data_IF_935940358936
#
_entry.id   IF_935940358936
#
_cell.length_a   1.000
_cell.length_b   1.000
_cell.length_c   1.000
_cell.angle_alpha   90.00
_cell.angle_beta   90.00
_cell.angle_gamma   90.00
#
_symmetry.space_group_name_H-M   'P 1'
#
loop_
_entity.id
_entity.type
_entity.pdbx_description
1 polymer ?
#
# COMPACT_ATOMS: atom_id res chain seq x y z
N UNK A 1 -11.01 27.35 -7.02
CA UNK A 1 -10.28 26.42 -6.15
C UNK A 1 -11.98 24.93 -6.38
N UNK A 2 -12.79 25.39 -5.19
CA UNK A 2 -14.07 24.88 -5.20
C UNK A 2 -14.20 23.78 -6.78
N UNK A 3 -14.36 23.91 -7.84
CA UNK A 3 -14.84 24.17 -9.10
C UNK A 3 -13.70 22.93 -9.45
N UNK A 4 -12.54 23.47 -9.16
CA UNK A 4 -11.57 22.56 -9.53
C UNK A 4 -11.72 21.30 -9.09
N UNK A 5 -11.54 21.25 -7.83
CA UNK A 5 -12.06 19.67 -6.94
C UNK A 5 -13.22 18.99 -7.20
N UNK A 6 -14.41 20.05 -7.25
CA UNK A 6 -14.94 18.91 -7.71
C UNK A 6 -14.89 18.40 -8.83
N UNK A 7 -14.01 18.99 -10.09
CA UNK A 7 -14.00 18.36 -11.72
C UNK A 7 -12.69 17.01 -11.19
N UNK A 8 -12.31 16.84 -10.50
CA UNK A 8 -11.12 16.16 -10.47
C UNK A 8 -11.87 15.40 -9.32
N UNK A 9 -12.78 15.11 -8.91
CA UNK A 9 -13.76 14.32 -8.17
C UNK A 9 -14.52 13.16 -9.32
N UNK A 10 -14.87 14.37 -10.12
CA UNK A 10 -15.55 13.74 -10.83
C UNK A 10 -14.52 12.52 -11.83
N UNK A 11 -13.56 13.50 -12.62
CA UNK A 11 -12.79 12.37 -13.41
C UNK A 11 -11.98 11.60 -12.76
N UNK A 12 -11.91 11.62 -11.61
CA UNK A 12 -11.30 10.13 -10.62
C UNK A 12 -12.50 9.33 -10.85
N UNK A 13 -13.56 9.47 -10.75
CA UNK A 13 -14.71 8.58 -10.77
C UNK A 13 -14.66 7.78 -12.46
N UNK A 14 -14.03 8.23 -13.64
CA UNK A 14 -14.33 8.26 -14.62
C UNK A 14 -12.98 7.48 -15.06
N UNK A 15 -12.10 7.51 -14.50
CA UNK A 15 -11.30 6.65 -14.94
C UNK A 15 -10.58 5.48 -14.02
N UNK A 16 -10.83 4.54 -14.82
CA UNK A 16 -10.63 3.02 -14.06
C UNK A 16 -9.35 3.14 -12.81
N UNK A 17 -8.15 3.47 -13.64
CA UNK A 17 -6.67 3.34 -12.97
C UNK A 17 -6.21 4.34 -12.15
N UNK A 18 -7.02 5.59 -11.92
CA UNK A 18 -7.33 6.42 -10.67
C UNK A 18 -8.27 5.71 -9.80
N UNK A 19 -9.22 5.01 -10.04
CA UNK A 19 -10.02 4.58 -8.90
C UNK A 19 -9.48 3.41 -8.42
N UNK A 20 -8.82 2.90 -8.87
CA UNK A 20 -7.71 1.93 -7.94
C UNK A 20 -6.59 2.36 -7.50
N UNK A 21 -6.22 3.47 -8.28
CA UNK A 21 -4.63 3.83 -7.68
C UNK A 21 -5.55 4.52 -6.27
N UNK A 22 -6.50 5.35 -6.13
CA UNK A 22 -7.11 5.79 -4.78
C UNK A 22 -7.67 5.20 -3.90
N UNK A 23 -7.94 3.60 -4.14
CA UNK A 23 -8.14 2.89 -3.41
C UNK A 23 -6.94 2.41 -2.53
N UNK A 24 -6.05 1.94 -3.11
CA UNK A 24 -4.63 1.56 -2.35
C UNK A 24 -4.20 2.65 -1.56
N UNK A 25 -4.28 4.07 -1.99
CA UNK A 25 -3.83 4.94 -1.09
C UNK A 25 -4.70 4.97 -0.38
N UNK A 26 -6.16 4.92 -0.08
CA UNK A 26 -7.07 5.00 0.60
C UNK A 26 -6.33 3.93 1.77
N UNK A 27 -6.36 3.03 1.29
CA UNK A 27 -6.24 2.03 2.37
C UNK A 27 -4.80 2.33 3.11
N UNK A 28 -3.81 2.62 2.37
CA UNK A 28 -2.16 2.82 2.66
C UNK A 28 -2.54 3.97 3.84
N UNK A 29 -3.20 5.35 3.64
CA UNK A 29 -3.31 6.47 4.79
C UNK A 29 -4.53 5.44 6.29
N UNK A 30 -5.14 4.68 5.83
CA UNK A 30 -5.89 4.11 7.14
C UNK A 30 -5.21 3.01 7.54
N UNK A 31 -4.26 2.11 7.00
CA UNK A 31 -3.38 1.05 7.75
C UNK A 31 -2.28 2.14 8.54
N UNK A 32 -1.82 3.36 7.80
CA UNK A 32 -0.73 4.00 8.51
C UNK A 32 -1.14 4.98 9.93
N UNK A 33 -2.57 5.30 9.57
CA UNK A 33 -3.40 6.45 10.71
C UNK A 33 -3.72 5.54 11.99
N UNK A 34 -4.64 4.43 11.42
CA UNK A 34 -5.38 3.52 12.09
C UNK A 34 -4.73 2.23 12.55
N UNK A 35 -4.26 1.59 11.78
CA UNK A 35 -3.64 0.53 11.50
C UNK A 35 -4.71 -0.68 10.69
N UNK A 36 -3.58 -1.69 10.26
CA UNK A 36 -4.47 -2.39 9.32
C UNK A 36 -5.89 -2.97 9.40
N UNK A 37 -6.21 -3.15 11.02
CA UNK A 37 -7.57 -3.52 11.24
C UNK A 37 -8.64 -2.69 10.84
N UNK A 38 -8.30 -1.54 10.74
CA UNK A 38 -9.34 -0.48 10.33
C UNK A 38 -9.41 -0.18 8.61
N UNK A 39 -8.54 -1.23 7.96
CA UNK A 39 -8.73 -0.71 6.90
C UNK A 39 -9.71 -2.01 6.23
N UNK A 40 -11.20 -1.56 5.76
CA UNK A 40 -12.32 -1.76 5.36
C UNK A 40 -12.93 -1.44 4.53
N UNK A 41 -13.64 -2.39 3.60
CA UNK A 41 -14.22 -1.76 2.41
C UNK A 41 -15.47 -0.57 2.27
N UNK A 42 -15.96 -0.24 3.43
CA UNK A 42 -16.95 0.84 3.91
C UNK A 42 -15.35 1.75 3.42
N UNK A 43 -14.57 1.75 5.01
CA UNK A 43 -13.98 2.83 5.26
C UNK A 43 -12.76 3.80 4.24
N UNK A 44 -12.30 2.33 3.60
CA UNK A 44 -11.12 2.63 2.41
C UNK A 44 -12.35 3.24 1.28
N UNK A 45 -13.56 2.84 0.77
CA UNK A 45 -14.41 3.60 -0.07
C UNK A 45 -14.40 4.84 -0.21
N UNK A 46 -15.16 5.08 1.42
CA UNK A 46 -15.40 6.41 1.82
C UNK A 46 -14.35 7.50 1.53
N UNK A 47 -13.25 6.85 2.02
CA UNK A 47 -11.93 7.97 1.71
C UNK A 47 -11.38 8.44 0.61
N UNK A 48 -11.70 7.13 -0.56
CA UNK A 48 -10.74 7.12 -1.78
C UNK A 48 -12.63 8.30 -2.81
N UNK A 49 -13.46 7.96 -2.00
CA UNK A 49 -14.35 9.35 -2.38
C UNK A 49 -15.53 8.25 -4.04
N UNK A 50 -15.15 6.87 -3.17
CA UNK A 50 -16.06 5.96 -4.52
C UNK A 50 -16.86 5.47 -3.46
N UNK A 51 -17.96 4.60 -4.43
CA UNK A 51 -19.16 3.62 -4.33
C UNK A 51 -17.85 2.07 -3.94
N UNK A 52 -18.80 1.54 -2.54
CA UNK A 52 -18.52 -0.03 -2.37
C UNK A 52 -18.80 -0.59 -4.43
N UNK A 53 -19.63 -0.36 -5.32
CA UNK A 53 -19.61 -1.20 -6.51
C UNK A 53 -18.64 -0.81 -7.19
N UNK A 54 -17.91 0.11 -7.18
CA UNK A 54 -17.03 0.70 -7.93
C UNK A 54 -15.63 -0.03 -6.91
N UNK A 55 -15.24 -0.16 -5.71
CA UNK A 55 -14.38 -1.05 -4.86
C UNK A 55 -14.38 -2.46 -5.68
N UNK A 56 -15.58 -3.19 -5.51
CA UNK A 56 -15.73 -4.58 -6.04
C UNK A 56 -15.57 -4.67 -7.19
N UNK A 57 -15.43 -3.83 -8.19
CA UNK A 57 -15.10 -3.88 -9.58
C UNK A 57 -13.54 -3.93 -9.69
N UNK A 58 -12.43 -3.24 -8.59
CA UNK A 58 -11.36 -3.64 -9.03
C UNK A 58 -10.77 -4.31 -7.80
N UNK A 59 -11.08 -4.78 -6.61
CA UNK A 59 -10.93 -5.82 -5.66
C UNK A 59 -12.39 -6.83 -5.05
N UNK A 60 -11.86 -7.94 -4.99
CA UNK A 60 -13.08 -9.07 -5.17
C UNK A 60 -13.36 -8.91 -3.54
N UNK A 61 -12.24 -8.14 -2.55
CA UNK A 61 -12.26 -8.56 -1.27
C UNK A 61 -11.48 -7.34 -0.34
N UNK A 62 -10.83 -7.51 0.69
CA UNK A 62 -10.41 -6.23 1.88
C UNK A 62 -8.90 -7.33 1.59
N UNK A 63 -9.17 -8.45 1.71
CA UNK A 63 -7.77 -9.60 1.84
C UNK A 63 -7.18 -9.39 0.21
N UNK A 64 -8.48 -8.98 -0.71
CA UNK A 64 -7.19 -8.43 -2.27
C UNK A 64 -6.71 -7.12 -1.97
N UNK A 65 -7.62 -6.58 -1.86
CA UNK A 65 -6.98 -5.09 -1.46
C UNK A 65 -5.83 -4.94 -0.42
N UNK A 66 -5.46 -5.50 0.75
CA UNK A 66 -4.24 -5.72 1.56
C UNK A 66 -3.68 -6.31 0.55
N UNK A 67 -3.78 -7.22 0.25
CA UNK A 67 -2.27 -7.87 -0.53
C UNK A 67 -1.87 -6.92 -2.14
N UNK A 68 -2.47 -6.67 -2.37
CA UNK A 68 -2.04 -5.47 -3.31
C UNK A 68 -1.22 -4.69 -2.90
N UNK A 69 -2.01 -3.58 -1.49
CA UNK A 69 -0.82 -2.78 -1.05
C UNK A 69 -0.08 -3.12 -0.66
N UNK A 70 0.15 -4.55 -0.02
CA UNK A 70 1.99 -5.14 -0.03
C UNK A 70 2.64 -4.95 -0.88
N UNK A 71 1.70 -5.46 -1.92
CA UNK A 71 2.86 -5.91 -3.22
C UNK A 71 3.30 -4.15 -3.85
N UNK A 72 2.56 -2.97 -3.59
CA UNK A 72 2.91 -1.96 -3.82
C UNK A 72 3.95 -1.41 -2.88
N UNK A 73 3.72 -2.04 -1.88
CA UNK A 73 4.96 -1.48 -0.91
C UNK A 73 6.10 -2.06 -1.11
N UNK A 74 6.53 -3.00 -1.46
CA UNK A 74 7.23 -4.01 -1.87
C UNK A 74 8.13 -3.63 -3.21
N UNK A 75 7.36 -3.42 -3.71
CA UNK A 75 7.36 -2.55 -5.37
C UNK A 75 8.61 -1.38 -4.87
N UNK A 76 7.95 -0.56 -4.22
CA UNK A 76 8.64 0.47 -3.64
C UNK A 76 10.02 0.77 -3.50
N UNK A 77 9.83 -0.47 -1.86
CA UNK A 77 10.81 -0.76 -1.13
C UNK A 77 12.14 -1.61 -2.32
N UNK A 78 11.78 -1.75 -3.30
CA UNK A 78 12.50 -3.32 -4.45
C UNK A 78 13.20 -1.90 -5.20
N UNK A 79 12.62 -0.80 -5.86
CA UNK A 79 12.80 0.50 -6.74
C UNK A 79 14.03 1.12 -6.00
N UNK A 80 13.47 1.39 -4.59
CA UNK A 80 14.41 2.22 -3.62
C UNK A 80 15.74 1.69 -3.36
N UNK A 81 15.57 0.44 -3.10
CA UNK A 81 17.24 -0.53 -2.78
C UNK A 81 18.01 -0.61 -4.20
N UNK A 82 17.43 -0.88 -5.30
CA UNK A 82 18.22 -0.33 -6.85
C UNK A 82 18.83 0.74 -6.69
N UNK A 83 17.94 1.49 -6.24
CA UNK A 83 18.50 3.15 -6.53
C UNK A 83 19.47 3.60 -5.93
N UNK A 84 19.00 2.79 -4.40
CA UNK A 84 20.65 2.65 -3.64
C UNK A 84 21.75 1.71 -4.17
N UNK A 85 21.47 0.94 -4.65
CA UNK A 85 22.71 0.08 -5.20
C UNK A 85 23.77 0.64 -6.49
N UNK A 86 22.71 1.54 -7.49
CA UNK A 86 23.25 2.22 -8.50
C UNK A 86 24.67 3.18 -7.78
N UNK A 87 24.12 3.63 -7.02
CA UNK A 87 24.71 5.12 -5.67
C UNK A 87 26.01 4.27 -5.27
N UNK A 88 25.95 3.24 -4.90
CA UNK A 88 27.06 1.98 -4.10
C UNK A 88 28.01 1.95 -4.77
N UNK A 89 29.55 1.96 -4.93
CA UNK A 89 30.61 1.45 -5.57
C UNK A 89 30.39 0.03 -4.93
N UNK A 90 31.46 -0.69 -5.79
CA UNK A 90 31.07 -1.73 -6.32
C UNK A 90 32.49 -2.24 -5.11
N UNK A 91 31.73 -2.38 -3.71
CA UNK A 91 32.85 -2.30 -2.82
C UNK A 91 32.04 -3.39 -1.47
N UNK A 92 33.10 -4.09 -0.93
CA UNK A 92 32.35 -5.34 -0.33
C UNK A 92 31.13 -4.86 1.08
N UNK A 93 30.06 -5.32 0.82
CA UNK A 93 29.25 -4.97 1.73
C UNK A 93 28.07 -3.78 1.55
N UNK A 94 28.37 -3.67 -0.30
CA UNK A 94 27.71 -2.31 -0.47
C UNK A 94 25.98 -2.92 -0.85
N UNK A 95 25.86 -4.31 -1.08
CA UNK A 95 24.52 -5.14 -0.80
C UNK A 95 23.46 -4.97 0.46
N UNK A 96 24.63 -4.95 1.45
CA UNK A 96 23.96 -5.00 2.55
C UNK A 96 23.89 -3.37 3.42
N UNK A 97 24.45 -2.64 2.85
CA UNK A 97 24.38 -0.89 3.10
C UNK A 97 23.43 -0.33 2.22
N UNK A 98 23.06 -1.01 1.01
CA UNK A 98 22.07 -0.49 -0.03
C UNK A 98 20.83 -0.80 0.74
N UNK A 99 20.82 -2.34 1.62
CA UNK A 99 19.55 -2.72 1.88
C UNK A 99 19.01 -1.95 3.58
N UNK A 100 20.14 -1.86 4.15
CA UNK A 100 19.74 -1.17 5.48
C UNK A 100 19.24 0.15 5.12
N UNK A 101 19.82 0.88 4.46
CA UNK A 101 19.55 2.56 3.69
C UNK A 101 18.14 2.46 2.84
N UNK A 102 17.65 1.55 2.34
CA UNK A 102 16.50 1.02 1.83
C UNK A 102 15.52 0.68 3.04
N UNK A 103 15.78 -0.07 4.05
CA UNK A 103 14.99 -0.02 4.82
C UNK A 103 14.66 1.08 6.22
N UNK A 104 15.84 2.11 6.34
CA UNK A 104 15.24 2.68 7.00
C UNK A 104 14.94 4.64 6.64
N UNK A 105 15.39 4.51 5.02
CA UNK A 105 14.81 5.48 4.54
C UNK A 105 13.26 5.30 4.13
N UNK A 106 12.21 4.82 4.74
CA UNK A 106 11.36 4.87 4.36
C UNK A 106 10.33 5.95 5.57
N UNK A 107 9.58 6.35 4.56
CA UNK A 107 8.79 7.37 5.76
C UNK A 107 8.15 6.33 6.79
N UNK A 108 7.78 7.74 7.74
CA UNK A 108 7.28 6.89 9.47
C UNK A 108 5.77 6.59 9.36
N UNK A 109 5.26 7.33 7.75
CA UNK A 109 3.76 6.36 7.51
C UNK A 109 4.04 5.05 7.13
N UNK A 110 4.92 4.50 6.21
CA UNK A 110 5.52 3.36 5.54
C UNK A 110 5.27 2.52 6.90
N UNK A 111 6.84 2.89 7.57
CA UNK A 111 6.47 1.80 9.04
C UNK A 111 5.84 1.64 9.66
N UNK A 112 4.85 2.33 9.90
CA UNK A 112 3.72 2.14 10.57
C UNK A 112 2.54 1.17 9.55
N UNK A 113 3.07 0.96 8.44
CA UNK A 113 1.90 0.06 7.67
C UNK A 113 2.73 -1.14 7.74
N UNK A 114 3.58 -1.25 7.55
CA UNK A 114 5.02 -2.67 7.71
C UNK A 114 4.74 -3.37 8.81
N UNK A 115 4.44 -2.09 9.93
CA UNK A 115 4.55 -2.64 11.16
C UNK A 115 3.13 -3.58 11.38
N UNK A 116 2.28 -2.84 10.90
CA UNK A 116 0.61 -3.58 10.77
C UNK A 116 0.42 -4.59 10.13
N UNK A 117 1.14 -4.90 9.10
CA UNK A 117 1.20 -6.13 7.84
C UNK A 117 2.11 -7.02 8.91
N UNK A 118 2.96 -6.87 9.25
CA UNK A 118 3.81 -7.89 10.01
C UNK A 118 3.27 -7.91 11.23
N UNK A 119 2.52 -7.62 12.08
CA UNK A 119 1.35 -8.01 12.98
C UNK A 119 0.39 -9.10 12.78
N UNK A 120 -0.18 -8.73 11.34
CA UNK A 120 -1.27 -9.16 11.09
C UNK A 120 -0.55 -10.72 10.48
N UNK A 121 0.49 -10.42 9.47
CA UNK A 121 1.47 -11.77 9.48
C UNK A 121 1.49 -12.85 10.53
N UNK A 122 2.03 -12.58 11.64
CA UNK A 122 2.18 -13.33 13.32
C UNK A 122 0.78 -13.45 13.72
N UNK A 123 -0.44 -13.03 13.15
CA UNK A 123 -1.56 -13.90 14.00
C UNK A 123 -2.04 -14.67 13.42
N UNK A 124 -2.28 -16.23 13.93
CA UNK A 124 -2.42 -17.34 13.33
C UNK A 124 -3.94 -17.47 12.37
N UNK A 125 -4.72 -16.76 13.02
CA UNK A 125 -6.22 -16.13 12.51
C UNK A 125 -6.45 -15.77 11.26
N UNK A 126 -5.33 -14.41 11.03
CA UNK A 126 -5.17 -13.42 9.74
C UNK A 126 -4.19 -14.30 8.84
N UNK A 127 -3.41 -15.52 8.76
CA UNK A 127 -2.35 -15.75 8.14
C UNK A 127 -3.03 -16.58 6.79
N UNK A 128 -4.20 -17.31 6.79
CA UNK A 128 -4.42 -17.99 6.21
C UNK A 128 -5.13 -17.71 4.51
N UNK A 129 -5.20 -16.76 4.71
CA UNK A 129 -5.59 -15.63 3.48
C UNK A 129 -4.26 -15.46 2.63
N UNK A 130 -2.90 -14.85 3.50
CA UNK A 130 -2.08 -14.32 2.95
C UNK A 130 -0.79 -15.75 2.38
N UNK A 131 -0.59 -16.54 3.44
CA UNK A 131 -0.45 -18.30 3.26
C UNK A 131 -0.51 -18.74 1.91
N UNK A 132 0.33 -19.15 1.30
CA UNK A 132 0.53 -20.34 0.19
C UNK A 132 0.81 -21.10 0.33
N UNK A 133 0.13 -22.05 0.90
CA UNK A 133 1.15 -23.67 1.31
C UNK A 133 1.50 -24.59 0.22
N UNK A 134 3.04 -24.07 0.18
CA UNK A 134 3.45 -24.98 -0.63
C UNK A 134 2.89 -26.13 -1.40
#
# INVERSE_FOLDING_TARGET
MKATKVKNAYMKKKDPLFVRESLLNAAFELAATKGIADVTVNKVSELAEVTKGAFFHHFDSKETLVTELMQMLLTRLDKQFDRLMAEEENSDGCFTRAYIRAAFSEGAAERKVWGSLLSLLASKDQVGWVWIPG
#
